data_IF_868566917610
#
_entry.id   IF_868566917610
#
_cell.length_a   1.000
_cell.length_b   1.000
_cell.length_c   1.000
_cell.angle_alpha   90.00
_cell.angle_beta   90.00
_cell.angle_gamma   90.00
#
_symmetry.space_group_name_H-M   'P 1'
#
loop_
_entity.id
_entity.type
_entity.pdbx_description
1 polymer ?
#
# COMPACT_ATOMS: atom_id res chain seq x y z
N UNK A 1 -13.72 -23.16 -3.98
CA UNK A 1 -12.89 -22.08 -2.81
C UNK A 1 -11.65 -23.28 -2.46
N UNK A 2 -10.69 -22.81 -2.83
CA UNK A 2 -9.62 -23.83 -2.47
C UNK A 2 -9.13 -23.46 -1.21
N UNK A 3 -8.80 -24.74 -0.10
CA UNK A 3 -7.98 -24.89 1.12
C UNK A 3 -7.24 -23.66 1.47
N UNK A 4 -6.96 -23.17 2.18
CA UNK A 4 -5.88 -22.07 2.85
C UNK A 4 -4.37 -22.67 2.32
N UNK A 5 -4.48 -24.30 2.94
CA UNK A 5 -3.52 -25.29 3.11
C UNK A 5 -2.83 -25.26 1.13
N UNK A 6 -3.39 -25.98 0.06
CA UNK A 6 -3.23 -25.33 -1.28
C UNK A 6 -2.68 -24.12 -1.90
N UNK A 7 -3.59 -22.84 -1.19
CA UNK A 7 -3.01 -21.82 -1.49
C UNK A 7 -1.68 -21.58 -1.22
N UNK A 8 -1.32 -21.31 0.08
CA UNK A 8 -0.37 -21.37 0.50
C UNK A 8 0.99 -22.26 0.23
N UNK A 9 0.61 -23.70 -0.10
CA UNK A 9 1.97 -24.45 -1.09
C UNK A 9 1.82 -24.03 -2.19
N UNK A 10 0.64 -23.23 -2.69
CA UNK A 10 1.03 -22.82 -4.48
C UNK A 10 2.58 -22.04 -4.13
N UNK A 11 2.07 -20.98 -3.39
CA UNK A 11 2.69 -19.36 -2.67
C UNK A 11 4.16 -20.31 -2.19
N UNK A 12 4.22 -21.01 -1.48
CA UNK A 12 5.76 -21.32 -1.20
C UNK A 12 6.35 -22.54 -1.89
N UNK A 13 5.94 -23.22 -2.69
CA UNK A 13 6.34 -23.81 -3.64
C UNK A 13 6.78 -23.44 -5.36
N UNK A 14 6.27 -22.30 -5.83
CA UNK A 14 6.54 -21.48 -7.13
C UNK A 14 6.86 -20.24 -6.72
N UNK A 15 5.78 -19.33 -6.34
CA UNK A 15 5.49 -17.73 -6.29
C UNK A 15 6.93 -17.49 -5.45
N UNK A 16 7.28 -17.81 -4.20
CA UNK A 16 7.67 -17.77 -2.96
C UNK A 16 9.60 -18.03 -3.62
N UNK A 17 9.69 -18.67 -4.49
CA UNK A 17 11.59 -19.23 -4.80
C UNK A 17 11.55 -18.71 -6.11
N UNK A 18 10.68 -18.24 -6.83
CA UNK A 18 10.69 -17.21 -7.69
C UNK A 18 10.84 -16.05 -7.65
N UNK A 19 10.18 -15.42 -6.86
CA UNK A 19 10.26 -13.90 -6.62
C UNK A 19 12.07 -13.73 -5.65
N UNK A 20 12.01 -14.45 -4.89
CA UNK A 20 13.50 -14.34 -4.23
C UNK A 20 14.45 -15.18 -4.54
N UNK A 21 14.47 -15.58 -6.00
CA UNK A 21 16.19 -15.23 -6.36
C UNK A 21 15.94 -14.21 -7.65
N UNK A 22 15.05 -13.58 -7.97
CA UNK A 22 15.24 -12.07 -8.52
C UNK A 22 15.81 -11.04 -7.63
N UNK A 23 16.59 -10.05 -7.76
CA UNK A 23 17.38 -8.81 -7.08
C UNK A 23 15.81 -7.99 -6.29
N UNK A 24 15.88 -7.67 -5.57
CA UNK A 24 14.69 -7.40 -4.54
C UNK A 24 14.02 -6.20 -4.62
N UNK A 25 14.57 -5.35 -5.45
CA UNK A 25 13.83 -4.21 -6.22
C UNK A 25 13.06 -4.93 -7.56
N UNK A 26 13.80 -5.30 -8.38
CA UNK A 26 13.33 -5.60 -9.25
C UNK A 26 12.32 -6.79 -9.79
N UNK A 27 12.45 -7.56 -8.32
CA UNK A 27 11.03 -8.33 -7.77
C UNK A 27 10.07 -7.27 -7.58
N UNK A 28 10.04 -6.67 -6.91
CA UNK A 28 9.10 -5.77 -6.51
C UNK A 28 8.75 -4.92 -7.74
N UNK A 29 9.56 -4.36 -8.80
CA UNK A 29 8.72 -3.37 -9.56
C UNK A 29 8.28 -4.71 -10.29
N UNK A 30 7.81 -5.74 -10.56
CA UNK A 30 7.69 -6.58 -11.13
C UNK A 30 6.44 -6.92 -10.77
N UNK A 31 6.75 -7.71 -9.05
CA UNK A 31 5.07 -7.76 -8.38
C UNK A 31 4.13 -6.54 -9.27
N UNK A 32 4.72 -5.05 -8.47
CA UNK A 32 3.77 -3.91 -8.78
C UNK A 32 3.19 -4.23 -10.39
N UNK A 33 4.18 -4.19 -11.37
CA UNK A 33 3.75 -4.30 -12.76
C UNK A 33 2.14 -5.20 -12.94
N UNK A 34 3.25 -6.50 -12.26
CA UNK A 34 1.96 -7.91 -12.62
C UNK A 34 0.32 -7.20 -11.97
N UNK A 35 0.17 -6.84 -10.40
CA UNK A 35 -0.50 -5.92 -10.00
C UNK A 35 -1.57 -5.20 -10.54
N UNK A 36 -0.68 -3.72 -10.91
CA UNK A 36 -1.19 -2.75 -11.70
C UNK A 36 -2.01 -3.61 -13.19
N UNK A 37 -1.21 -4.21 -13.44
CA UNK A 37 -2.14 -4.58 -15.19
C UNK A 37 -3.14 -5.89 -14.82
N UNK A 38 -2.87 -6.24 -13.71
CA UNK A 38 -4.10 -7.32 -13.73
C UNK A 38 -5.16 -6.75 -12.78
N UNK A 39 -4.78 -5.46 -12.10
CA UNK A 39 -6.38 -4.51 -11.85
C UNK A 39 -7.42 -3.97 -13.29
N UNK A 40 -6.42 -4.04 -14.41
CA UNK A 40 -6.99 -3.22 -15.79
C UNK A 40 -8.32 -4.54 -16.30
N UNK A 41 -7.86 -6.10 -15.77
CA UNK A 41 -8.53 -6.51 -16.43
C UNK A 41 -10.34 -7.15 -15.41
N UNK A 42 -11.16 -7.19 -16.53
CA UNK A 42 -12.37 -7.32 -15.86
C UNK A 42 -12.64 -8.80 -15.28
N UNK A 43 -12.82 -8.98 -13.82
CA UNK A 43 -13.77 -10.06 -12.90
C UNK A 43 -12.28 -10.35 -12.03
N UNK A 44 -11.02 -10.01 -12.48
CA UNK A 44 -9.65 -10.30 -11.78
C UNK A 44 -10.15 -10.01 -10.26
N UNK A 45 -10.30 -8.78 -10.04
CA UNK A 45 -10.45 -7.70 -8.49
C UNK A 45 -11.40 -8.61 -7.76
N UNK A 46 -12.17 -8.71 -8.59
CA UNK A 46 -13.44 -9.49 -7.94
C UNK A 46 -13.19 -10.99 -7.66
N UNK A 47 -12.19 -11.44 -8.42
CA UNK A 47 -11.89 -13.01 -7.95
C UNK A 47 -11.17 -12.87 -6.71
N UNK A 48 -9.73 -11.90 -6.96
CA UNK A 48 -8.76 -11.58 -6.16
C UNK A 48 -9.37 -11.32 -4.56
N UNK A 49 -10.91 -10.31 -4.42
CA UNK A 49 -11.27 -9.97 -3.74
C UNK A 49 -12.12 -11.58 -2.59
N UNK A 50 -12.84 -12.58 -3.37
CA UNK A 50 -13.50 -13.69 -2.97
C UNK A 50 -12.40 -14.62 -2.55
N UNK A 51 -10.99 -14.55 -2.39
CA UNK A 51 -9.80 -15.42 -2.19
C UNK A 51 -9.42 -15.11 -1.12
N UNK A 52 -9.57 -13.44 -1.03
CA UNK A 52 -8.31 -13.02 -0.11
C UNK A 52 -9.13 -12.34 1.50
N UNK A 53 -10.21 -12.11 1.24
CA UNK A 53 -11.20 -11.03 2.03
C UNK A 53 -11.28 -11.76 2.90
N UNK A 54 -11.54 -11.54 4.10
CA UNK A 54 -11.90 -12.15 5.38
C UNK A 54 -13.33 -10.68 6.00
N UNK A 55 -14.32 -10.76 6.18
CA UNK A 55 -15.03 -10.32 6.79
C UNK A 55 -15.77 -10.36 8.67
N UNK A 56 -15.63 -9.79 9.79
CA UNK A 56 -16.22 -10.66 11.12
C UNK A 56 -15.97 -8.92 11.33
N UNK A 57 -17.50 -9.17 12.32
CA UNK A 57 -17.86 -8.01 13.22
C UNK A 57 -16.93 -8.11 14.08
N UNK A 58 -15.97 -8.86 14.87
CA UNK A 58 -14.95 -9.08 15.76
C UNK A 58 -13.83 -8.47 15.41
N UNK A 59 -13.58 -7.71 14.12
CA UNK A 59 -12.10 -7.44 13.87
C UNK A 59 -12.70 -5.90 13.46
N UNK A 60 -14.06 -5.37 13.76
CA UNK A 60 -14.24 -4.10 13.30
C UNK A 60 -13.24 -3.20 14.55
N UNK A 61 -12.65 -2.44 13.77
CA UNK A 61 -11.48 -1.50 15.48
C UNK A 61 -12.48 0.37 14.95
N UNK A 62 -12.19 1.54 15.77
CA UNK A 62 -12.61 2.40 15.82
C UNK A 62 -11.15 3.22 16.47
N UNK A 63 -10.34 3.62 16.00
CA UNK A 63 -9.20 4.68 16.03
C UNK A 63 -9.38 5.73 15.19
N UNK A 64 -8.94 6.76 16.30
CA UNK A 64 -9.07 8.36 15.99
C UNK A 64 -10.67 8.55 15.56
N UNK A 65 -11.55 8.45 15.53
CA UNK A 65 -12.54 8.73 15.08
C UNK A 65 -13.10 7.95 13.70
N UNK A 66 -12.18 7.04 12.94
CA UNK A 66 -12.46 6.00 11.95
C UNK A 66 -12.50 5.00 12.28
N UNK A 67 -13.72 4.10 11.49
CA UNK A 67 -13.52 2.89 11.77
C UNK A 67 -13.22 2.01 10.64
N UNK A 68 -12.70 1.31 11.27
CA UNK A 68 -11.59 0.14 9.99
C UNK A 68 -12.50 -1.13 9.90
N UNK A 69 -13.08 -1.99 8.90
CA UNK A 69 -13.17 -3.57 8.70
C UNK A 69 -12.44 -3.85 9.68
N UNK A 70 -10.96 -4.01 9.62
CA UNK A 70 -10.09 -4.56 10.43
C UNK A 70 -9.12 -4.43 10.59
N UNK A 71 -8.34 -4.45 11.37
CA UNK A 71 -6.68 -4.02 11.94
C UNK A 71 -5.70 -3.79 11.30
N UNK A 72 -6.10 -4.58 9.86
CA UNK A 72 -4.78 -4.93 9.04
C UNK A 72 -4.61 -3.95 8.13
N UNK A 73 -3.49 -3.33 8.64
CA UNK A 73 -3.53 -2.33 6.95
C UNK A 73 -2.22 -2.78 6.11
N UNK A 74 -1.97 -2.29 4.74
CA UNK A 74 -0.78 -2.42 4.31
C UNK A 74 -0.04 -1.28 4.60
N UNK A 75 1.18 -1.25 4.56
CA UNK A 75 2.26 -0.05 5.58
C UNK A 75 2.45 0.90 4.21
N UNK A 76 3.08 2.09 4.30
CA UNK A 76 3.72 3.04 3.46
C UNK A 76 5.21 2.26 3.32
N UNK A 77 5.14 2.87 1.66
CA UNK A 77 6.49 1.98 1.40
C UNK A 77 6.57 1.16 0.13
N UNK A 78 5.40 0.26 0.30
CA UNK A 78 4.55 -0.68 -0.78
C UNK A 78 4.45 -0.15 -1.75
N UNK A 79 3.23 0.71 -1.71
CA UNK A 79 2.87 1.27 -2.59
C UNK A 79 3.56 3.37 -2.96
N UNK A 80 4.00 3.62 -3.60
CA UNK A 80 4.92 4.77 -3.37
C UNK A 80 4.29 5.60 -4.65
N UNK A 81 3.42 5.36 -5.37
CA UNK A 81 2.86 5.71 -6.51
C UNK A 81 0.82 6.44 -6.11
N UNK A 82 0.53 5.51 -5.50
CA UNK A 82 -0.85 4.99 -6.01
C UNK A 82 -1.65 4.21 -6.55
N UNK A 83 -0.68 3.66 -7.67
CA UNK A 83 -1.46 2.86 -8.61
C UNK A 83 -1.44 1.31 -8.13
N UNK A 84 -1.22 0.52 -7.18
CA UNK A 84 -1.71 -0.42 -6.62
C UNK A 84 -3.10 -0.12 -6.04
N UNK A 85 -3.33 0.59 -5.35
CA UNK A 85 -4.65 1.22 -4.77
C UNK A 85 -5.92 -0.08 -5.27
N UNK A 86 -6.25 -0.03 -6.48
CA UNK A 86 -7.39 -0.48 -6.90
C UNK A 86 -7.30 -2.24 -6.62
N UNK A 87 -5.98 -2.38 -6.71
CA UNK A 87 -5.77 -4.05 -6.52
C UNK A 87 -5.70 -4.54 -4.84
N UNK A 88 -4.48 -3.45 -4.32
CA UNK A 88 -4.80 -3.83 -2.76
C UNK A 88 -6.18 -3.05 -2.29
N UNK A 89 -7.07 -2.61 -2.16
CA UNK A 89 -8.14 -2.64 -1.90
C UNK A 89 -8.88 -3.66 -1.94
N UNK A 90 -8.94 -4.34 -2.68
CA UNK A 90 -9.06 -5.50 -3.06
C UNK A 90 -8.86 -7.28 -2.46
N UNK A 91 -7.70 -6.80 -1.46
CA UNK A 91 -6.94 -8.05 -0.83
C UNK A 91 -7.30 -8.54 0.41
N UNK A 92 -8.21 -7.32 0.84
CA UNK A 92 -9.04 -7.88 2.41
C UNK A 92 -8.45 -6.90 3.67
N UNK A 93 -7.42 -5.95 3.10
CA UNK A 93 -6.65 -4.97 4.15
C UNK A 93 -7.87 -4.07 4.69
N UNK A 94 -8.12 -3.66 5.80
CA UNK A 94 -8.54 -2.73 6.26
C UNK A 94 -8.08 -0.80 6.53
N UNK A 95 -7.04 -0.89 5.68
CA UNK A 95 -6.58 0.42 5.49
C UNK A 95 -5.23 0.12 4.87
N UNK A 96 -5.39 0.92 3.61
CA UNK A 96 -3.74 0.67 2.62
C UNK A 96 -3.22 2.85 3.13
N UNK A 97 -1.95 2.30 3.44
CA UNK A 97 -1.01 3.60 3.35
C UNK A 97 -0.30 3.98 1.85
N UNK A 98 -0.38 4.71 1.51
CA UNK A 98 0.29 4.97 -0.07
C UNK A 98 1.69 6.18 0.49
N UNK A 99 2.69 5.74 -0.77
CA UNK A 99 4.02 7.11 0.11
C UNK A 99 5.32 6.07 0.34
N UNK A 100 5.98 6.63 0.94
CA UNK A 100 5.91 8.14 1.30
C UNK A 100 6.26 8.80 -0.15
N UNK A 101 5.01 9.76 -0.01
CA UNK A 101 5.53 10.53 -1.85
C UNK A 101 6.51 11.98 -1.23
N UNK A 102 7.23 12.75 -1.71
CA UNK A 102 7.46 13.98 -1.67
C UNK A 102 7.16 15.32 -2.67
N UNK A 103 7.67 16.09 -2.14
CA UNK A 103 7.02 17.37 -2.74
C UNK A 103 7.14 17.68 -4.15
N UNK A 104 8.20 17.07 -4.53
CA UNK A 104 9.21 16.54 -6.40
C UNK A 104 9.60 15.49 -6.34
N UNK A 105 10.04 14.76 -7.23
CA UNK A 105 10.03 13.27 -7.77
C UNK A 105 11.29 13.21 -7.06
N UNK A 106 11.73 12.15 -6.95
CA UNK A 106 13.03 11.80 -6.25
C UNK A 106 13.51 10.67 -6.78
N UNK A 107 14.69 10.11 -7.09
CA UNK A 107 14.80 8.74 -7.68
C UNK A 107 15.18 8.16 -6.08
N UNK A 108 15.98 8.45 -5.11
CA UNK A 108 16.13 8.00 -3.84
C UNK A 108 17.50 7.71 -4.16
N UNK A 109 18.22 6.68 -2.90
CA UNK A 109 19.37 6.44 -2.95
C UNK A 109 19.85 5.60 -4.11
N UNK A 110 20.93 5.86 -4.15
CA UNK A 110 21.91 4.51 -5.42
C UNK A 110 21.52 3.10 -4.96
N UNK A 111 21.17 2.24 -6.06
CA UNK A 111 21.22 0.95 -5.70
C UNK A 111 22.66 0.18 -5.57
N UNK A 112 22.70 -0.34 -5.23
CA UNK A 112 21.58 -1.75 -4.35
C UNK A 112 21.53 -0.89 -2.88
N UNK A 113 19.73 -1.38 -2.75
CA UNK A 113 19.21 -0.06 -1.42
C UNK A 113 18.29 -1.07 -0.54
N UNK A 114 18.17 -2.40 -1.15
CA UNK A 114 17.54 -3.33 -0.33
C UNK A 114 17.77 -4.37 -0.48
N UNK A 115 17.82 -5.19 0.61
CA UNK A 115 18.11 -6.51 1.12
C UNK A 115 17.37 -7.01 1.58
N UNK A 116 17.24 -8.68 1.27
CA UNK A 116 16.66 -9.54 2.28
C UNK A 116 17.43 -10.30 2.72
N UNK A 117 17.42 -10.95 3.95
CA UNK A 117 17.91 -12.21 5.03
C UNK A 117 16.20 -13.16 4.72
N UNK A 118 16.25 -14.10 3.60
CA UNK A 118 14.79 -14.84 3.78
C UNK A 118 15.41 -15.95 5.28
N UNK A 119 15.66 -16.30 5.33
CA UNK A 119 16.06 -16.97 6.78
C UNK A 119 15.32 -16.29 8.08
N UNK A 120 15.76 -14.71 8.58
CA UNK A 120 15.13 -14.59 8.98
C UNK A 120 13.71 -13.68 8.99
N UNK A 121 13.22 -14.21 8.18
CA UNK A 121 12.42 -13.15 7.44
C UNK A 121 12.05 -11.60 7.42
N UNK A 122 13.20 -11.09 7.37
CA UNK A 122 13.79 -9.73 7.34
C UNK A 122 14.73 -9.22 6.03
N UNK A 123 14.30 -7.71 6.19
CA UNK A 123 14.41 -6.59 4.85
C UNK A 123 15.43 -5.61 5.27
N UNK A 124 16.13 -5.53 5.00
CA UNK A 124 16.72 -3.64 5.15
C UNK A 124 16.45 -3.32 4.06
N UNK A 125 16.05 -1.51 4.10
CA UNK A 125 16.67 -1.07 2.90
C UNK A 125 16.86 0.52 3.51
N UNK A 126 17.42 0.92 2.32
CA UNK A 126 17.82 2.57 2.20
C UNK A 126 17.37 3.23 1.11
N UNK A 127 16.15 3.21 0.69
CA UNK A 127 15.59 3.55 -0.27
C UNK A 127 15.83 4.71 -0.33
N UNK A 128 15.56 6.27 0.24
CA UNK A 128 16.04 7.77 0.26
C UNK A 128 14.48 7.85 -0.60
N UNK A 129 13.37 7.62 0.16
CA UNK A 129 12.08 7.88 -0.45
C UNK A 129 12.15 8.42 -1.94
N UNK A 130 12.26 7.46 -2.84
CA UNK A 130 11.98 6.98 -4.56
C UNK A 130 10.43 7.55 -4.51
N UNK A 131 10.09 8.28 -5.21
CA UNK A 131 8.86 8.38 -5.61
C UNK A 131 8.87 9.56 -6.56
N UNK A 132 7.50 9.91 -7.70
CA UNK A 132 7.16 10.51 -8.58
C UNK A 132 6.35 11.55 -8.12
N UNK A 133 7.06 12.19 -6.92
CA UNK A 133 6.47 13.63 -7.00
C UNK A 133 5.16 14.18 -6.48
N UNK A 134 4.51 14.48 -5.67
CA UNK A 134 3.45 15.23 -4.94
C UNK A 134 2.00 14.94 -6.36
N UNK A 135 2.52 15.89 -7.34
CA UNK A 135 1.71 16.18 -8.37
C UNK A 135 1.26 14.65 -9.39
N UNK A 136 2.25 13.92 -9.27
CA UNK A 136 1.91 12.64 -10.03
C UNK A 136 1.19 11.88 -9.08
N UNK A 137 1.42 11.85 -7.91
CA UNK A 137 0.80 10.85 -7.29
C UNK A 137 -1.07 11.56 -7.18
N UNK A 138 -1.51 12.45 -7.01
CA UNK A 138 -2.48 13.04 -7.44
C UNK A 138 -3.43 12.71 -8.44
N UNK A 139 -2.62 13.05 -9.56
CA UNK A 139 -3.37 12.41 -10.94
C UNK A 139 -3.88 11.21 -10.75
N UNK A 140 -3.28 10.03 -10.34
CA UNK A 140 -3.11 8.69 -10.17
C UNK A 140 -4.03 8.48 -9.18
N UNK A 141 -4.27 8.78 -7.72
CA UNK A 141 -5.27 9.09 -6.93
C UNK A 141 -6.41 9.51 -7.25
N UNK A 142 -6.34 10.62 -6.95
CA UNK A 142 -7.61 11.73 -7.53
C UNK A 142 -8.93 11.21 -8.25
N UNK A 143 -8.65 9.98 -9.53
CA UNK A 143 -10.14 9.06 -10.25
C UNK A 143 -10.61 8.11 -9.61
N UNK A 144 -9.59 7.59 -8.63
CA UNK A 144 -9.88 6.20 -7.72
C UNK A 144 -10.84 6.59 -7.12
N UNK A 145 -12.06 5.54 -7.19
CA UNK A 145 -13.22 5.77 -6.15
C UNK A 145 -12.44 4.88 -5.01
N UNK A 146 -13.29 5.70 -4.23
CA UNK A 146 -13.30 5.30 -2.84
C UNK A 146 -14.05 4.21 -2.08
N UNK A 147 -14.32 2.69 -3.11
CA UNK A 147 -15.59 2.07 -2.94
C UNK A 147 -15.93 0.74 -2.06
N UNK A 148 -14.60 0.93 -0.95
CA UNK A 148 -14.73 0.08 0.07
C UNK A 148 -14.22 0.20 1.43
N UNK A 149 -13.58 1.07 1.28
CA UNK A 149 -12.53 1.28 2.30
C UNK A 149 -13.74 2.31 3.68
N UNK A 150 -14.59 2.40 4.67
CA UNK A 150 -14.49 2.94 5.76
C UNK A 150 -13.32 3.53 6.38
N UNK A 151 -12.22 2.67 5.90
CA UNK A 151 -10.88 3.13 6.71
C UNK A 151 -9.81 4.28 5.77
N UNK A 152 -9.13 5.00 6.04
CA UNK A 152 -8.32 5.61 5.58
C UNK A 152 -6.78 4.97 4.64
N UNK A 153 -7.07 6.04 3.36
CA UNK A 153 -6.29 5.64 2.65
C UNK A 153 -4.64 6.76 2.52
N UNK A 154 -3.93 6.24 3.83
CA UNK A 154 -2.58 7.20 4.23
C UNK A 154 -1.67 7.39 3.33
N UNK A 155 -1.77 8.90 3.54
CA UNK A 155 -0.51 9.82 2.55
C UNK A 155 0.60 10.54 3.27
N UNK A 156 1.63 9.32 3.70
CA UNK A 156 3.12 9.94 4.22
C UNK A 156 3.82 10.99 3.59
N UNK A 157 4.10 11.89 4.04
CA UNK A 157 4.64 13.14 3.13
C UNK A 157 5.60 13.17 4.34
N UNK A 158 7.27 13.16 3.25
CA UNK A 158 8.16 14.08 4.33
C UNK A 158 8.68 15.30 3.51
N UNK A 159 8.86 16.45 3.59
CA UNK A 159 9.18 17.81 3.52
C UNK A 159 8.63 18.80 2.78
N UNK A 160 8.16 19.92 3.37
CA UNK A 160 7.81 21.01 2.32
C UNK A 160 7.81 22.23 2.76
N UNK A 161 7.80 23.13 2.54
CA UNK A 161 7.13 24.77 3.01
C UNK A 161 5.71 24.85 2.85
N UNK A 162 5.00 24.85 3.22
CA UNK A 162 3.76 25.38 4.28
C UNK A 162 2.56 25.62 3.05
N UNK A 163 3.01 25.78 1.70
CA UNK A 163 1.88 26.31 0.67
C UNK A 163 1.42 25.79 -0.35
N UNK A 164 1.66 24.25 -0.07
CA UNK A 164 1.31 23.47 -1.14
C UNK A 164 0.44 22.10 -0.48
N UNK A 165 0.28 22.51 0.73
CA UNK A 165 0.19 21.54 2.04
C UNK A 165 -1.45 21.14 1.49
N UNK A 166 -2.61 21.51 0.66
CA UNK A 166 -4.11 21.36 0.62
C UNK A 166 -4.50 20.38 -0.56
N UNK A 167 -3.89 20.00 -1.39
CA UNK A 167 -4.48 18.85 -2.79
C UNK A 167 -4.31 17.58 -2.18
N UNK A 168 -2.66 16.84 -1.72
CA UNK A 168 -2.69 15.43 -1.16
C UNK A 168 -3.17 14.87 -0.04
N UNK A 169 -3.23 15.62 1.03
CA UNK A 169 -3.45 15.36 2.20
C UNK A 169 -4.67 15.29 2.45
N UNK A 170 -5.65 15.87 1.27
CA UNK A 170 -7.47 16.03 1.04
C UNK A 170 -8.19 14.89 0.86
N UNK A 171 -7.37 13.69 0.50
CA UNK A 171 -7.67 12.50 0.26
C UNK A 171 -8.49 11.53 1.33
N UNK A 172 -8.62 12.14 2.68
CA UNK A 172 -8.47 11.29 3.89
C UNK A 172 -9.48 11.66 4.66
N UNK A 173 -10.65 11.02 4.76
CA UNK A 173 -11.93 11.18 5.24
C UNK A 173 -12.23 12.48 6.01
N UNK A 174 -13.80 13.19 5.84
CA UNK A 174 -14.25 14.27 6.41
C UNK A 174 -13.46 14.72 8.10
N UNK A 175 -12.89 13.65 8.39
CA UNK A 175 -12.42 13.99 9.91
C UNK A 175 -10.44 14.38 9.90
N UNK A 176 -10.15 14.73 9.52
CA UNK A 176 -8.43 15.45 9.40
C UNK A 176 -8.26 15.76 10.38
N UNK A 177 -9.05 16.72 11.12
CA UNK A 177 -8.76 17.74 12.35
C UNK A 177 -7.99 16.15 13.38
N UNK A 178 -8.56 15.48 13.83
CA UNK A 178 -8.10 14.32 14.65
C UNK A 178 -6.94 13.85 14.49
N UNK A 179 -6.44 13.43 13.19
CA UNK A 179 -5.43 13.34 13.06
C UNK A 179 -3.59 13.81 13.37
N UNK A 180 -4.06 15.30 13.47
CA UNK A 180 -3.05 16.39 14.22
C UNK A 180 -2.36 16.11 15.33
N UNK A 181 -3.24 15.44 16.36
CA UNK A 181 -2.88 15.39 17.45
C UNK A 181 -1.93 13.92 17.97
N UNK A 182 -1.97 12.91 16.91
CA UNK A 182 -1.30 11.74 16.92
C UNK A 182 0.37 11.92 16.85
N UNK A 183 0.71 13.26 16.71
CA UNK A 183 2.21 13.99 16.42
C UNK A 183 2.67 14.22 17.26
N UNK A 184 2.04 14.15 18.90
CA UNK A 184 2.69 14.51 19.62
C UNK A 184 2.73 13.85 20.98
N UNK A 185 2.36 11.97 20.54
CA UNK A 185 2.44 11.09 21.32
C UNK A 185 3.45 10.20 21.56
N UNK A 186 4.03 9.96 20.41
CA UNK A 186 4.93 8.97 20.34
C UNK A 186 6.96 9.44 19.98
#
# INVERSE_FOLDING_TARGET
>A
MFSSTLKQAAYSTFLKPFFLSLDPETSHELAKNLLSISAKFPGILTLVESMTSYRSDRLKTRVAGIEFENPLGMGAGFDKTGELYPFLSRMGFGHIEIGTITGKSQPGNLKPRVFRYPEDQALINRMGFNNPGADSAERIIAPQKKERFAGSTQVKQKSFPKKKLSKITFILSKNFHLMRTMRLSI
#
